data_IF_511426474624
#
_entry.id   IF_511426474624
#
_cell.length_a   1.000
_cell.length_b   1.000
_cell.length_c   1.000
_cell.angle_alpha   90.00
_cell.angle_beta   90.00
_cell.angle_gamma   90.00
#
_symmetry.space_group_name_H-M   'P 1'
#
loop_
_entity.id
_entity.type
_entity.pdbx_description
1 polymer ?
#
# COMPACT_ATOMS: atom_id res chain seq x y z
N UNK A 1 30.03 2.71 18.06
CA UNK A 1 28.67 2.58 17.70
C UNK A 1 28.91 3.28 16.05
N UNK A 2 28.39 2.45 14.67
CA UNK A 2 28.56 2.88 13.56
C UNK A 2 26.87 3.44 14.02
N UNK A 3 26.53 4.63 12.29
CA UNK A 3 25.78 5.07 12.10
C UNK A 3 24.58 3.80 12.03
N UNK A 4 23.69 3.79 12.79
CA UNK A 4 22.60 2.44 13.17
C UNK A 4 21.90 2.23 11.58
N UNK A 5 22.52 1.43 11.10
CA UNK A 5 21.43 1.22 9.54
C UNK A 5 20.72 1.21 9.80
N UNK A 6 19.67 2.10 8.94
CA UNK A 6 18.19 2.42 9.32
C UNK A 6 17.51 1.41 7.62
N UNK A 7 16.51 1.05 7.38
CA UNK A 7 15.48 0.00 6.86
C UNK A 7 14.28 0.45 6.44
N UNK A 8 14.39 0.55 4.83
CA UNK A 8 12.69 0.93 4.24
C UNK A 8 11.85 -0.07 4.03
N UNK A 9 10.61 -0.78 4.49
CA UNK A 9 10.01 -1.93 3.87
C UNK A 9 9.06 -1.23 3.28
N UNK A 10 8.69 -1.67 2.22
CA UNK A 10 7.18 -1.29 1.43
C UNK A 10 6.25 -2.45 1.81
N UNK A 11 4.67 -2.40 1.76
CA UNK A 11 4.21 -2.69 2.12
C UNK A 11 3.11 -2.45 0.58
N UNK A 12 3.15 -3.70 -0.17
CA UNK A 12 2.07 -3.74 -0.81
C UNK A 12 1.03 -4.42 -1.35
N UNK A 13 0.02 -4.54 -2.39
CA UNK A 13 -1.18 -5.34 -2.23
C UNK A 13 -1.96 -4.46 -2.68
N UNK A 14 -2.65 -5.17 -2.74
CA UNK A 14 -4.23 -4.44 -3.77
C UNK A 14 -5.52 -3.47 -2.82
N UNK A 15 -6.26 -2.89 -3.03
CA UNK A 15 -7.32 -2.33 -2.57
C UNK A 15 -7.95 -3.44 -1.37
N UNK A 16 -7.90 -3.21 -0.30
CA UNK A 16 -8.90 -3.83 0.72
C UNK A 16 -8.10 -5.45 1.18
N UNK A 17 -7.03 -5.66 0.77
CA UNK A 17 -6.10 -7.14 1.44
C UNK A 17 -5.45 -6.45 2.42
N UNK A 18 -5.86 -5.58 3.14
CA UNK A 18 -5.82 -5.91 4.77
C UNK A 18 -4.02 -4.91 4.64
N UNK A 19 -3.63 -4.21 4.44
CA UNK A 19 -2.22 -3.29 4.30
C UNK A 19 -1.83 -2.11 5.38
N UNK A 20 -3.11 -1.81 5.40
CA UNK A 20 -3.10 -1.16 7.07
C UNK A 20 -3.30 -1.61 8.10
N UNK A 21 -3.96 -2.27 8.21
CA UNK A 21 -4.00 -3.62 9.23
C UNK A 21 -2.73 -3.84 9.83
N UNK A 22 -1.61 -4.53 8.65
CA UNK A 22 -0.22 -5.18 8.83
C UNK A 22 0.63 -3.91 9.29
N UNK A 23 0.35 -2.87 8.74
CA UNK A 23 1.31 -1.54 9.06
C UNK A 23 0.81 -0.95 10.57
N UNK A 24 -0.43 -1.39 11.40
CA UNK A 24 -1.27 -1.01 12.67
C UNK A 24 -0.39 -1.70 13.53
N UNK A 25 -0.19 -3.21 13.14
CA UNK A 25 0.20 -4.29 14.09
C UNK A 25 1.99 -3.71 14.18
N UNK A 26 2.75 -3.53 13.31
CA UNK A 26 3.57 -3.21 13.56
C UNK A 26 4.19 -2.45 14.50
N UNK A 27 3.92 -1.34 13.95
CA UNK A 27 3.96 0.18 14.61
C UNK A 27 3.52 0.28 16.26
N UNK A 28 2.82 -1.03 16.41
CA UNK A 28 2.50 -1.32 18.08
C UNK A 28 3.42 -2.10 18.85
N UNK A 29 4.35 -2.66 17.77
CA UNK A 29 5.33 -4.13 18.80
C UNK A 29 6.66 -3.22 19.14
N UNK A 30 6.72 -1.77 18.25
CA UNK A 30 8.45 -1.21 18.66
C UNK A 30 8.18 0.02 18.29
N UNK A 31 8.77 1.03 19.42
CA UNK A 31 9.33 2.34 19.08
C UNK A 31 10.41 2.48 18.02
N UNK A 32 11.18 1.14 17.80
CA UNK A 32 11.85 1.40 15.88
C UNK A 32 11.58 1.20 15.08
N UNK A 33 9.70 1.15 14.96
CA UNK A 33 9.50 1.07 13.47
C UNK A 33 8.15 2.83 13.70
N UNK A 34 8.82 3.14 12.30
CA UNK A 34 7.75 4.71 12.07
C UNK A 34 7.18 3.53 10.98
N UNK A 35 5.79 4.39 11.39
CA UNK A 35 5.03 3.96 9.86
C UNK A 35 4.02 5.00 8.91
N UNK A 36 4.26 4.73 7.76
CA UNK A 36 3.89 5.71 6.66
C UNK A 36 2.36 5.44 5.88
N UNK A 37 1.46 5.73 6.45
CA UNK A 37 0.25 4.86 5.70
C UNK A 37 -0.10 5.47 4.90
N UNK A 38 -0.76 5.65 3.89
CA UNK A 38 -1.51 6.22 2.43
C UNK A 38 -1.97 6.90 3.13
N UNK A 39 -1.58 8.46 2.53
CA UNK A 39 -2.23 9.98 3.04
C UNK A 39 -3.43 10.01 2.09
N UNK A 40 -4.62 9.26 2.07
CA UNK A 40 -6.00 9.37 1.90
C UNK A 40 -6.54 10.66 1.76
N UNK A 41 -6.21 11.13 2.92
CA UNK A 41 -7.00 12.55 3.64
C UNK A 41 -6.35 13.52 2.31
N UNK A 42 -4.91 13.57 2.05
CA UNK A 42 -4.65 14.51 0.87
C UNK A 42 -4.76 14.35 -0.53
N UNK A 43 -5.81 13.22 -0.61
CA UNK A 43 -6.45 13.14 -1.69
C UNK A 43 -8.13 13.22 -2.04
N UNK A 44 -8.46 13.43 -0.88
CA UNK A 44 -9.30 13.80 -0.40
C UNK A 44 -10.07 15.50 -0.83
N UNK A 45 -8.88 16.17 0.16
CA UNK A 45 -9.01 17.31 -0.24
C UNK A 45 -7.41 17.76 -0.64
N UNK A 46 -7.80 18.19 -2.52
CA UNK A 46 -6.59 18.64 -3.10
C UNK A 46 -7.39 20.30 -2.74
N UNK A 47 -6.93 21.08 -2.05
CA UNK A 47 -7.16 22.24 -2.41
C UNK A 47 -8.66 22.78 -2.35
N UNK A 48 -9.55 21.56 -1.55
CA UNK A 48 -10.93 22.37 -2.00
C UNK A 48 -11.67 21.35 -3.03
N UNK A 49 -11.00 20.01 -3.72
CA UNK A 49 -11.57 18.92 -4.15
C UNK A 49 -11.04 17.98 -4.10
N UNK A 50 -12.15 16.86 -3.92
CA UNK A 50 -12.00 15.46 -3.54
C UNK A 50 -11.41 14.54 -5.04
N UNK A 51 -10.52 14.79 -5.33
CA UNK A 51 -9.52 13.87 -6.41
C UNK A 51 -9.81 12.51 -6.33
N UNK A 52 -9.94 11.68 -4.80
CA UNK A 52 -10.20 10.44 -5.13
C UNK A 52 -11.43 9.83 -5.40
N UNK A 53 -12.53 11.00 -4.76
CA UNK A 53 -13.79 10.60 -5.74
C UNK A 53 -14.34 10.88 -6.84
N UNK A 54 -13.50 12.03 -7.46
CA UNK A 54 -13.70 12.77 -9.09
C UNK A 54 -12.79 11.21 -9.63
N UNK A 55 -12.36 10.94 -9.25
CA UNK A 55 -11.51 9.28 -10.31
C UNK A 55 -12.17 8.18 -10.37
N UNK A 56 -12.88 8.10 -9.17
CA UNK A 56 -14.06 6.86 -9.05
C UNK A 56 -15.23 7.15 -10.01
N UNK A 57 -16.10 8.79 -9.59
CA UNK A 57 -16.63 9.19 -10.88
C UNK A 57 -16.42 9.29 -12.56
N UNK A 58 -15.75 9.71 -12.62
CA UNK A 58 -15.06 10.40 -14.48
C UNK A 58 -13.65 9.79 -14.45
N UNK A 59 -12.95 8.78 -14.43
CA UNK A 59 -11.95 8.23 -14.62
C UNK A 59 -10.99 9.02 -16.08
N UNK A 60 -11.96 8.99 -16.76
CA UNK A 60 -11.37 9.45 -18.04
C UNK A 60 -10.70 10.69 -17.91
N UNK A 61 -11.28 11.46 -16.98
CA UNK A 61 -11.24 13.01 -16.58
C UNK A 61 -9.90 13.54 -15.75
N UNK A 62 -10.46 12.42 -14.81
CA UNK A 62 -10.00 12.69 -13.35
C UNK A 62 -7.98 11.50 -13.21
N UNK A 63 -8.22 10.63 -14.04
CA UNK A 63 -7.38 9.35 -13.55
C UNK A 63 -5.63 10.00 -13.45
N UNK A 64 -5.62 10.71 -14.59
CA UNK A 64 -4.28 12.05 -14.49
C UNK A 64 -3.90 12.37 -13.27
N UNK A 65 -4.81 13.60 -13.24
CA UNK A 65 -5.15 14.43 -11.98
C UNK A 65 -4.36 13.27 -10.77
N UNK A 66 -4.96 12.81 -10.80
CA UNK A 66 -5.21 11.54 -9.33
C UNK A 66 -4.04 10.90 -9.42
N UNK A 67 -3.72 10.66 -10.27
CA UNK A 67 -2.04 9.72 -9.96
C UNK A 67 -1.28 10.66 -9.98
N UNK A 68 -1.26 11.86 -10.66
CA UNK A 68 -0.16 12.75 -10.19
C UNK A 68 -0.25 12.78 -8.92
N UNK A 69 -1.46 13.57 -8.19
CA UNK A 69 -1.35 13.54 -6.99
C UNK A 69 -1.00 12.41 -6.16
N UNK A 70 -1.33 11.36 -6.26
CA UNK A 70 -0.52 10.27 -5.23
C UNK A 70 0.74 9.99 -5.94
N UNK A 71 1.19 10.35 -6.66
CA UNK A 71 2.86 10.13 -6.88
C UNK A 71 3.36 10.95 -6.57
N UNK A 72 2.94 12.87 -6.60
CA UNK A 72 3.92 13.48 -5.43
C UNK A 72 3.64 13.35 -4.30
N UNK A 73 2.55 12.52 -3.79
CA UNK A 73 2.40 12.34 -1.95
C UNK A 73 3.36 11.18 -1.70
N UNK A 74 3.16 10.28 -2.57
CA UNK A 74 4.01 9.41 -1.93
C UNK A 74 5.51 9.27 -1.75
N UNK A 75 5.75 10.38 -2.89
CA UNK A 75 7.58 10.78 -2.91
C UNK A 75 7.59 11.83 -1.93
N UNK A 76 6.53 12.35 -1.60
CA UNK A 76 6.78 13.83 0.12
C UNK A 76 6.97 12.50 0.93
N UNK A 77 6.20 11.50 1.11
CA UNK A 77 6.45 10.67 1.99
C UNK A 77 7.78 9.84 1.83
N UNK A 78 8.37 9.01 1.13
CA UNK A 78 9.42 8.55 1.24
C UNK A 78 10.62 9.93 0.91
N UNK A 79 10.52 10.94 1.01
CA UNK A 79 12.10 11.93 1.05
C UNK A 79 11.72 12.29 2.42
N UNK A 80 10.69 11.92 3.47
CA UNK A 80 10.81 12.42 4.73
C UNK A 80 12.07 11.94 5.44
N UNK A 81 12.74 12.75 6.07
CA UNK A 81 13.86 11.78 6.64
C UNK A 81 13.57 10.89 7.74
N UNK A 82 14.15 9.95 8.00
CA UNK A 82 14.06 8.57 9.07
C UNK A 82 14.43 8.85 10.02
N UNK A 83 13.22 8.70 11.22
CA UNK A 83 14.20 9.03 12.36
C UNK A 83 13.87 7.38 12.85
N UNK A 84 13.32 6.40 12.65
CA UNK A 84 13.23 5.41 13.17
C UNK A 84 13.84 4.13 12.53
N UNK A 85 14.42 2.99 13.45
CA UNK A 85 15.10 2.26 12.39
C UNK A 85 14.53 1.74 11.29
N UNK A 86 13.48 1.51 11.31
CA UNK A 86 13.00 0.37 10.47
C UNK A 86 11.73 1.39 10.42
N UNK A 87 11.52 2.20 8.66
CA UNK A 87 10.60 2.43 8.39
C UNK A 87 9.28 1.59 7.63
N UNK A 88 8.18 1.50 7.68
CA UNK A 88 7.13 1.07 7.11
C UNK A 88 6.23 1.85 6.38
N UNK A 89 5.98 1.82 5.04
CA UNK A 89 5.41 2.20 4.03
C UNK A 89 4.50 1.80 3.36
N UNK A 90 2.72 2.61 3.34
CA UNK A 90 2.30 1.86 3.06
C UNK A 90 1.87 2.04 0.98
N UNK A 91 2.46 1.33 -0.11
CA UNK A 91 2.81 1.48 -1.40
C UNK A 91 4.08 2.39 -1.43
N UNK A 92 3.85 2.18 -2.63
CA UNK A 92 5.62 3.31 -3.10
C UNK A 92 5.38 3.52 -4.75
N UNK A 93 6.13 4.62 -5.17
CA UNK A 93 6.17 5.34 -6.50
C UNK A 93 6.30 4.17 -7.27
N UNK A 94 6.65 2.58 -7.31
CA UNK A 94 6.50 1.58 -8.08
C UNK A 94 5.24 1.21 -8.55
N UNK A 95 4.63 0.92 -7.40
CA UNK A 95 3.12 0.66 -7.38
C UNK A 95 2.54 1.43 -8.12
N UNK A 96 2.71 3.12 -8.27
CA UNK A 96 2.06 4.09 -9.50
C UNK A 96 2.31 3.43 -10.18
N UNK A 97 3.60 3.17 -11.27
CA UNK A 97 4.09 2.91 -12.32
C UNK A 97 3.81 1.78 -12.70
N UNK A 98 3.90 0.54 -12.29
CA UNK A 98 3.75 -0.88 -12.48
C UNK A 98 2.51 -1.67 -12.07
N UNK A 99 1.73 -0.94 -11.34
CA UNK A 99 0.23 -1.10 -11.44
C UNK A 99 -0.22 -0.17 -12.02
N UNK A 100 -0.51 1.08 -10.91
CA UNK A 100 -1.65 1.98 -11.58
C UNK A 100 -2.18 2.53 -12.85
N UNK A 101 -0.66 2.88 -13.44
CA UNK A 101 -0.31 3.74 -14.70
C UNK A 101 -0.24 2.45 -15.59
N UNK A 102 0.07 0.98 -15.20
CA UNK A 102 -0.17 0.10 -16.30
C UNK A 102 -1.42 -0.07 -16.71
N UNK A 103 -2.36 -0.28 -15.33
CA UNK A 103 -3.93 -0.45 -15.70
C UNK A 103 -4.44 0.66 -16.17
N UNK A 104 -4.15 2.00 -15.98
CA UNK A 104 -4.96 3.19 -17.28
C UNK A 104 -4.79 3.17 -18.51
N UNK A 105 -3.24 2.02 -18.64
CA UNK A 105 -2.71 2.19 -20.26
C UNK A 105 -3.54 1.19 -21.12
N UNK A 106 -3.87 0.09 -20.21
CA UNK A 106 -4.91 -0.78 -20.95
C UNK A 106 -6.38 -0.98 -20.98
N UNK A 107 -6.40 0.30 -20.16
CA UNK A 107 -8.25 -0.09 -20.52
C UNK A 107 -8.13 1.35 -20.33
N UNK A 108 -8.37 2.35 -21.05
CA UNK A 108 -8.70 3.76 -21.04
C UNK A 108 -10.38 3.36 -20.39
N UNK A 109 -11.11 2.38 -20.82
CA UNK A 109 -12.61 2.21 -20.80
C UNK A 109 -13.71 1.85 -19.48
N UNK A 110 -12.37 1.21 -18.79
CA UNK A 110 -12.63 0.11 -17.22
C UNK A 110 -13.82 0.88 -16.09
N UNK A 111 -13.68 2.47 -16.25
CA UNK A 111 -14.47 3.26 -15.62
C UNK A 111 -15.81 3.28 -15.78
N UNK A 112 -16.70 2.66 -17.37
CA UNK A 112 -18.04 2.92 -17.18
C UNK A 112 -18.54 1.14 -17.01
N UNK A 113 -19.02 1.06 -15.73
CA UNK A 113 -19.65 -0.11 -15.44
C UNK A 113 -19.87 -0.57 -14.38
N UNK A 114 -21.67 0.11 -14.10
CA UNK A 114 -22.14 -0.09 -12.60
C UNK A 114 -21.61 -1.32 -11.00
N UNK A 115 -21.20 -0.95 -10.14
CA UNK A 115 -21.77 -1.93 -9.31
C UNK A 115 -22.35 -1.43 -8.19
N UNK A 116 -23.24 -1.95 -7.82
CA UNK A 116 -24.28 -1.26 -6.08
C UNK A 116 -23.56 -2.33 -5.33
N UNK A 117 -23.69 -1.55 -4.20
CA UNK A 117 -23.75 -2.24 -2.66
C UNK A 117 -21.78 -2.59 -1.84
N UNK A 118 -21.30 -1.70 -1.91
CA UNK A 118 -21.13 -2.11 -0.22
C UNK A 118 -20.66 -0.63 0.48
N UNK A 119 -20.73 -0.77 1.50
CA UNK A 119 -20.65 0.53 2.06
C UNK A 119 -19.22 0.84 2.62
N UNK A 120 -18.86 2.01 2.08
CA UNK A 120 -17.42 2.82 2.00
C UNK A 120 -17.84 4.49 1.30
N UNK A 121 -18.07 5.19 1.94
CA UNK A 121 -18.49 6.51 1.46
C UNK A 121 -17.07 6.80 0.50
N UNK A 122 -17.40 6.51 -0.84
CA UNK A 122 -16.13 7.29 -1.80
C UNK A 122 -15.25 5.63 -2.35
N UNK A 123 -15.86 4.83 -1.93
CA UNK A 123 -15.26 3.36 -2.48
C UNK A 123 -16.59 2.73 -2.82
N UNK A 124 -17.78 2.78 -3.31
CA UNK A 124 -19.20 2.46 -3.57
C UNK A 124 -18.85 1.76 -4.83
N UNK A 125 -18.36 2.51 -5.47
CA UNK A 125 -18.17 2.19 -6.95
C UNK A 125 -17.07 1.80 -8.17
N UNK A 126 -16.17 1.02 -6.86
CA UNK A 126 -15.37 0.28 -7.56
C UNK A 126 -15.50 -1.15 -8.29
N UNK A 127 -15.20 -1.20 -9.62
CA UNK A 127 -15.83 -2.44 -11.11
C UNK A 127 -14.61 -3.40 -10.31
N UNK A 128 -15.24 -4.53 -10.04
CA UNK A 128 -14.54 -5.64 -9.44
C UNK A 128 -13.59 -5.95 -10.99
N UNK A 129 -13.86 -5.60 -11.84
CA UNK A 129 -12.81 -5.71 -12.73
C UNK A 129 -11.58 -5.07 -12.33
N UNK A 130 -11.81 -3.91 -12.40
CA UNK A 130 -10.78 -2.98 -11.96
C UNK A 130 -9.91 -3.34 -10.79
N UNK A 131 -10.42 -4.02 -9.79
CA UNK A 131 -9.46 -4.94 -8.53
C UNK A 131 -9.21 -6.25 -8.89
N UNK A 132 -9.44 -6.93 -10.05
CA UNK A 132 -8.73 -7.82 -10.77
C UNK A 132 -7.72 -7.37 -11.85
N UNK A 133 -7.74 -6.05 -12.33
CA UNK A 133 -7.03 -6.27 -13.75
C UNK A 133 -5.89 -5.24 -12.33
N UNK A 134 -5.97 -4.90 -11.23
CA UNK A 134 -4.81 -4.47 -10.58
C UNK A 134 -3.98 -5.85 -9.83
N UNK A 135 -5.29 -6.64 -9.22
CA UNK A 135 -4.64 -7.57 -8.56
C UNK A 135 -3.60 -8.40 -9.66
N UNK A 136 -4.05 -8.55 -11.30
CA UNK A 136 -2.96 -9.50 -12.20
C UNK A 136 -1.62 -8.53 -12.19
N UNK A 137 -1.99 -7.09 -12.44
CA UNK A 137 -0.73 -6.33 -12.02
C UNK A 137 0.37 -6.41 -10.82
N UNK A 138 -0.29 -6.55 -9.62
CA UNK A 138 0.39 -6.81 -8.31
C UNK A 138 1.41 -8.20 -8.78
N UNK A 139 0.73 -9.01 -9.32
CA UNK A 139 1.47 -10.66 -9.53
C UNK A 139 2.47 -10.83 -10.45
N UNK A 140 2.11 -10.17 -11.76
CA UNK A 140 3.06 -9.75 -12.67
C UNK A 140 4.05 -8.86 -12.14
N UNK A 141 3.87 -8.22 -11.76
CA UNK A 141 5.41 -7.29 -10.97
C UNK A 141 6.34 -7.89 -10.02
N UNK A 142 5.32 -8.61 -8.90
CA UNK A 142 6.31 -9.17 -7.92
C UNK A 142 6.09 -10.27 -8.03
N UNK A 143 5.40 -11.02 -7.76
CA UNK A 143 5.60 -12.88 -8.51
C UNK A 143 6.07 -13.27 -9.40
N UNK A 144 6.03 -12.35 -10.88
CA UNK A 144 6.57 -12.90 -12.11
C UNK A 144 7.54 -12.37 -12.64
N UNK A 145 7.91 -11.05 -11.66
CA UNK A 145 9.05 -10.64 -12.59
C UNK A 145 8.91 -9.45 -13.75
N UNK A 146 7.56 -9.66 -13.96
CA UNK A 146 7.43 -8.92 -15.34
C UNK A 146 8.10 -7.48 -15.51
N UNK A 147 8.54 -6.67 -14.55
CA UNK A 147 9.21 -5.54 -14.75
C UNK A 147 10.72 -5.67 -14.09
N UNK A 148 10.89 -7.32 -14.38
CA UNK A 148 12.99 -7.17 -13.82
C UNK A 148 12.71 -7.90 -12.46
N UNK A 149 14.28 -7.81 -11.94
CA UNK A 149 14.93 -8.66 -10.98
C UNK A 149 14.07 -7.35 -9.52
N UNK A 150 13.34 -7.67 -8.74
CA UNK A 150 13.31 -6.25 -7.43
C UNK A 150 14.66 -5.96 -6.74
N UNK A 151 14.65 -4.92 -6.50
CA UNK A 151 15.72 -4.63 -6.07
C UNK A 151 15.87 -4.86 -4.51
N UNK A 152 14.72 -5.51 -3.97
CA UNK A 152 15.08 -5.71 -2.43
C UNK A 152 14.26 -6.90 -2.30
N UNK A 153 14.41 -8.02 -1.15
CA UNK A 153 14.07 -8.91 -0.61
C UNK A 153 12.28 -9.26 -0.93
N UNK A 154 11.46 -10.53 -1.04
CA UNK A 154 10.41 -10.41 -1.10
C UNK A 154 9.61 -11.10 -0.26
N UNK A 155 8.89 -10.41 0.69
CA UNK A 155 8.00 -10.69 1.64
C UNK A 155 6.56 -11.46 1.08
N UNK A 156 6.14 -12.26 1.21
CA UNK A 156 4.83 -12.73 0.94
C UNK A 156 4.05 -13.54 2.22
N UNK A 157 2.88 -12.49 2.34
CA UNK A 157 1.74 -12.97 3.54
C UNK A 157 0.44 -13.61 2.85
N UNK A 158 -0.48 -14.57 3.00
CA UNK A 158 -1.30 -14.85 2.76
C UNK A 158 -2.61 -14.38 3.27
N UNK A 159 -3.24 -13.67 3.00
CA UNK A 159 -4.12 -12.44 3.28
C UNK A 159 -5.48 -12.67 3.28
N UNK A 160 -5.66 -13.70 2.82
CA UNK A 160 -7.21 -14.20 3.07
C UNK A 160 -7.07 -15.73 3.87
N UNK A 161 -6.19 -15.90 4.47
CA UNK A 161 -6.05 -16.20 5.78
C UNK A 161 -7.17 -15.87 6.89
N UNK A 162 -7.77 -16.76 8.11
CA UNK A 162 -8.37 -15.86 8.99
C UNK A 162 -6.71 -15.13 9.83
N UNK A 163 -8.11 -14.03 10.61
CA UNK A 163 -7.16 -13.12 10.79
C UNK A 163 -6.06 -13.43 12.47
N UNK A 164 -6.74 -14.62 12.92
CA UNK A 164 -5.98 -15.35 14.04
C UNK A 164 -4.73 -16.50 13.47
N UNK A 165 -4.72 -16.66 12.13
CA UNK A 165 -3.43 -17.66 11.57
C UNK A 165 -3.02 -16.00 10.80
N UNK A 166 -3.21 -15.57 10.61
CA UNK A 166 -2.88 -14.09 9.99
C UNK A 166 -1.72 -13.88 10.72
N UNK A 167 -2.06 -13.20 12.06
CA UNK A 167 -1.59 -12.70 13.16
C UNK A 167 -0.06 -13.78 13.65
N UNK A 168 -0.17 -15.23 13.77
CA UNK A 168 0.99 -15.77 14.12
C UNK A 168 1.50 -15.94 13.05
N UNK A 169 1.03 -15.57 11.81
CA UNK A 169 2.46 -15.46 10.87
C UNK A 169 3.09 -14.47 10.85
N UNK A 170 2.80 -13.17 10.89
CA UNK A 170 2.98 -11.89 11.52
C UNK A 170 4.16 -12.07 12.77
N UNK A 171 3.96 -12.59 13.57
CA UNK A 171 4.43 -13.24 14.62
C UNK A 171 5.88 -14.13 14.16
N UNK A 172 5.87 -14.96 13.58
CA UNK A 172 6.48 -16.05 12.96
C UNK A 172 7.66 -14.89 12.28
N UNK A 173 7.00 -14.04 11.63
CA UNK A 173 8.03 -13.88 10.44
C UNK A 173 8.50 -11.67 11.23
N UNK A 174 8.10 -11.31 12.33
CA UNK A 174 8.40 -10.38 12.28
C UNK A 174 9.74 -10.29 12.26
N UNK A 175 11.03 -10.52 12.49
CA UNK A 175 12.33 -10.58 12.57
C UNK A 175 12.54 -10.13 11.03
N UNK A 176 12.04 -10.85 10.09
CA UNK A 176 11.88 -10.60 8.62
C UNK A 176 11.58 -9.02 8.42
N UNK A 177 10.22 -9.28 8.51
CA UNK A 177 9.37 -7.84 8.48
C UNK A 177 10.71 -6.32 8.92
N UNK A 178 10.62 -6.83 10.58
CA UNK A 178 12.24 -6.01 11.07
C UNK A 178 13.22 -5.76 10.72
N UNK A 179 13.37 -6.36 9.76
CA UNK A 179 14.97 -6.42 9.13
C UNK A 179 16.04 -6.66 10.34
N UNK A 180 15.72 -7.71 10.87
CA UNK A 180 16.66 -8.27 12.28
C UNK A 180 16.54 -6.92 13.53
N UNK A 181 15.87 -6.06 13.16
CA UNK A 181 15.73 -4.65 14.19
C UNK A 181 14.67 -5.80 15.56
N UNK A 182 15.21 -5.35 17.10
CA UNK A 182 14.70 -6.42 17.99
C UNK A 182 13.32 -5.49 18.32
N UNK A 183 12.30 -5.96 18.02
CA UNK A 183 10.64 -5.84 18.76
C UNK A 183 10.81 -5.49 20.45
N UNK A 184 10.32 -4.96 20.87
CA UNK A 184 9.73 -4.98 22.55
C UNK A 184 8.62 -5.74 22.48
N UNK A 185 9.18 -7.14 22.90
CA UNK A 185 8.02 -7.98 23.00
C UNK A 185 7.05 -7.87 24.08
N UNK A 186 7.31 -6.82 25.45
CA UNK A 186 6.25 -6.30 26.56
C UNK A 186 4.66 -6.18 25.91
N UNK A 187 4.11 -5.71 24.63
CA UNK A 187 2.83 -5.53 24.00
C UNK A 187 2.12 -6.44 24.03
N UNK A 188 2.74 -8.03 24.47
CA UNK A 188 1.94 -9.03 24.30
C UNK A 188 0.71 -9.67 25.19
N UNK A 189 0.35 -8.29 26.13
CA UNK A 189 -0.48 -8.41 27.41
C UNK A 189 -1.59 -7.85 27.09
N UNK A 190 -2.42 -7.45 26.00
CA UNK A 190 -4.22 -7.07 26.38
C UNK A 190 -4.62 -7.58 25.05
#
# INVERSE_FOLDING_TARGET
MGPSQRFTVTVEGNIGCGKSTFLRYFEQLSPNAEVLQEPIYLWKDTRGHNLFELMYQDSTRWAVPFQAQVLVTLLDRQLKPQTAPVRLVERSVYSCRYCFVENMHKDPSVCLGRVRTRNRAGEDSVPLKYLQDLHDLHEAWLIHGRFGHLPAPLLIFDCDAPLPQLLADYRARQAEVMCGVPVDMEVQAA
#
